data_IF_705576584890
#
_entry.id   IF_705576584890
#
_cell.length_a   1.000
_cell.length_b   1.000
_cell.length_c   1.000
_cell.angle_alpha   90.00
_cell.angle_beta   90.00
_cell.angle_gamma   90.00
#
_symmetry.space_group_name_H-M   'P 1'
#
loop_
_entity.id
_entity.type
_entity.pdbx_description
1 polymer ?
#
# COMPACT_ATOMS: atom_id res chain seq x y z
N UNK A 1 -6.22 6.47 -3.23
CA UNK A 1 -6.11 5.07 -3.18
C UNK A 1 -7.54 4.03 -2.69
N UNK A 2 -8.17 3.34 -3.69
CA UNK A 2 -9.01 2.80 -3.86
C UNK A 2 -8.98 1.26 -3.07
N UNK A 3 -9.60 0.70 -2.23
CA UNK A 3 -9.91 -0.87 -2.21
C UNK A 3 -10.79 -1.48 -2.62
N UNK A 4 -10.82 -2.81 -3.15
CA UNK A 4 -10.99 -3.87 -3.72
C UNK A 4 -10.98 -5.55 -2.38
N UNK A 5 -11.90 -5.48 -1.84
CA UNK A 5 -12.02 -6.33 -0.55
C UNK A 5 -11.84 -8.08 -1.25
N UNK A 6 -11.19 -8.84 -0.64
CA UNK A 6 -11.53 -10.27 -0.65
C UNK A 6 -10.79 -11.40 -0.15
N UNK A 7 -11.68 -12.74 0.68
CA UNK A 7 -10.41 -13.38 1.55
C UNK A 7 -8.97 -12.61 2.00
N UNK A 8 -9.14 -11.46 2.89
CA UNK A 8 -8.36 -11.05 4.00
C UNK A 8 -6.97 -9.68 2.93
N UNK A 9 -7.85 -9.84 1.81
CA UNK A 9 -6.78 -9.09 0.82
C UNK A 9 -8.05 -7.65 0.61
N UNK A 10 -6.59 -6.52 0.15
CA UNK A 10 -7.02 -5.72 0.13
C UNK A 10 -6.50 -4.61 -1.13
N UNK A 11 -7.12 -4.32 -2.23
CA UNK A 11 -6.17 -3.80 -3.29
C UNK A 11 -5.95 -2.22 -3.61
N UNK A 12 -4.37 -1.95 -3.72
CA UNK A 12 -4.62 -0.46 -4.04
C UNK A 12 -4.28 0.05 -5.13
N UNK A 13 -4.96 0.58 -5.62
CA UNK A 13 -4.41 1.67 -6.91
C UNK A 13 -4.05 3.33 -6.39
N UNK A 14 -2.82 3.61 -7.18
CA UNK A 14 -1.99 4.93 -7.01
C UNK A 14 -1.67 5.34 -8.60
N UNK A 15 -1.17 6.95 -8.66
CA UNK A 15 -0.39 6.72 -9.61
C UNK A 15 1.56 6.94 -9.15
N UNK A 16 1.45 6.19 -10.33
CA UNK A 16 3.51 6.16 -10.00
C UNK A 16 4.06 7.22 -9.76
N UNK A 17 5.15 7.62 -8.91
CA UNK A 17 5.83 8.36 -8.15
C UNK A 17 7.48 8.41 -8.71
N UNK A 18 7.39 9.53 -9.65
CA UNK A 18 8.63 9.98 -10.35
C UNK A 18 9.56 9.85 -9.32
N UNK A 19 10.58 9.54 -9.77
CA UNK A 19 11.59 9.41 -8.88
C UNK A 19 12.22 8.63 -7.79
N UNK A 20 11.22 7.85 -7.39
CA UNK A 20 10.94 7.11 -5.79
C UNK A 20 11.18 6.12 -6.41
N UNK A 21 12.70 5.61 -5.33
CA UNK A 21 13.53 4.67 -4.96
C UNK A 21 13.19 3.69 -4.33
N UNK A 22 12.00 3.75 -2.99
CA UNK A 22 11.12 2.91 -1.98
C UNK A 22 9.95 3.58 -1.77
N UNK A 23 9.05 2.42 -2.11
CA UNK A 23 7.54 2.79 -2.03
C UNK A 23 7.39 1.69 -0.61
N UNK A 24 7.06 2.08 0.63
CA UNK A 24 6.12 1.36 1.10
C UNK A 24 5.13 1.32 2.05
N UNK A 25 4.18 0.28 2.15
CA UNK A 25 2.49 0.40 2.30
C UNK A 25 2.98 0.39 4.19
N UNK A 26 2.07 0.96 4.59
CA UNK A 26 1.75 0.76 6.27
C UNK A 26 -0.06 0.80 6.57
N UNK A 27 0.54 -0.05 7.51
CA UNK A 27 -1.06 -0.31 7.80
C UNK A 27 -1.19 0.24 9.67
N UNK A 28 -2.06 0.53 9.83
CA UNK A 28 -2.60 1.29 11.55
C UNK A 28 -3.61 0.61 11.91
N UNK A 29 -3.93 -0.10 13.22
CA UNK A 29 -5.08 -0.90 13.67
C UNK A 29 -5.85 0.36 14.97
N UNK A 30 -4.53 1.46 15.42
CA UNK A 30 -4.72 1.90 16.32
C UNK A 30 -5.07 3.51 16.28
N UNK A 31 -5.92 3.63 15.31
CA UNK A 31 -6.47 5.14 14.44
C UNK A 31 -5.45 5.59 14.20
N UNK A 32 -4.02 5.32 14.07
CA UNK A 32 -2.82 6.02 13.22
C UNK A 32 -1.49 6.35 14.61
N UNK A 33 -1.94 5.74 15.74
CA UNK A 33 -1.00 6.02 16.43
C UNK A 33 0.75 5.32 16.56
N UNK A 34 0.10 3.67 16.12
CA UNK A 34 1.54 3.28 15.71
C UNK A 34 1.16 2.72 14.32
N UNK A 35 2.19 2.31 13.51
CA UNK A 35 2.08 1.94 11.86
C UNK A 35 2.96 0.66 11.75
N UNK A 36 2.61 0.36 11.08
CA UNK A 36 3.21 -1.50 10.49
C UNK A 36 3.11 -1.37 9.24
N UNK A 37 4.49 -2.34 8.36
CA UNK A 37 4.49 -2.63 7.34
C UNK A 37 3.17 -3.77 7.04
N UNK A 38 2.82 -3.37 5.60
CA UNK A 38 1.63 -4.37 5.48
C UNK A 38 2.37 -5.42 4.58
N UNK A 39 1.97 -6.65 4.77
CA UNK A 39 1.44 -7.60 3.67
C UNK A 39 1.86 -7.57 2.52
N UNK A 40 2.63 -7.64 1.78
CA UNK A 40 2.81 -7.05 0.30
C UNK A 40 2.71 -8.51 -0.65
N UNK A 41 1.69 -9.17 -1.21
CA UNK A 41 1.37 -10.34 -1.61
C UNK A 41 1.70 -10.14 -3.54
N UNK A 42 1.30 -8.84 -4.04
CA UNK A 42 1.47 -8.90 -5.41
C UNK A 42 1.32 -7.13 -5.44
N UNK A 43 1.72 -6.54 -6.79
CA UNK A 43 2.39 -5.33 -7.15
C UNK A 43 1.70 -5.57 -8.60
N UNK A 44 1.30 -3.93 -9.27
CA UNK A 44 0.74 -3.72 -10.32
C UNK A 44 2.41 -3.45 -11.13
N UNK A 45 2.17 -4.01 -12.47
CA UNK A 45 3.05 -3.25 -12.90
C UNK A 45 3.01 -3.30 -14.87
N UNK A 46 2.74 -2.54 -15.53
CA UNK A 46 3.25 -2.55 -17.07
C UNK A 46 1.93 -3.83 -17.16
N UNK A 47 0.58 -3.29 -16.96
CA UNK A 47 -0.55 -4.13 -17.16
C UNK A 47 -0.84 -5.31 -16.42
N UNK A 48 0.01 -5.91 -15.55
CA UNK A 48 -0.25 -7.60 -14.67
C UNK A 48 0.08 -7.21 -13.21
N UNK A 49 -0.40 -8.20 -12.32
CA UNK A 49 0.54 -8.46 -11.28
C UNK A 49 1.54 -9.02 -10.88
N UNK A 50 2.50 -8.51 -10.22
CA UNK A 50 3.41 -9.40 -9.81
C UNK A 50 3.65 -10.15 -8.54
N UNK A 51 4.15 -11.29 -8.11
CA UNK A 51 4.44 -11.91 -6.61
C UNK A 51 6.18 -11.55 -6.29
N UNK A 52 6.22 -11.91 -5.72
CA UNK A 52 7.77 -11.64 -4.67
C UNK A 52 8.41 -10.12 -4.88
N UNK A 53 7.52 -9.42 -5.31
CA UNK A 53 8.12 -7.76 -4.95
C UNK A 53 7.42 -7.08 -3.61
N UNK A 54 8.27 -6.71 -2.99
CA UNK A 54 7.83 -6.41 -1.84
C UNK A 54 8.23 -4.83 -0.83
N UNK A 55 9.03 -4.28 -2.28
CA UNK A 55 9.32 -2.79 -2.28
C UNK A 55 9.05 -1.64 -3.59
N UNK A 56 7.85 -1.42 -3.34
CA UNK A 56 8.00 -0.38 -4.67
C UNK A 56 8.68 0.49 -4.98
N UNK A 57 8.74 1.03 -6.32
CA UNK A 57 9.51 1.99 -6.93
C UNK A 57 8.93 2.80 -7.68
N UNK A 58 9.28 3.43 -8.52
CA UNK A 58 8.99 5.15 -9.41
C UNK A 58 7.78 4.29 -10.41
N UNK A 59 8.22 2.77 -10.93
CA UNK A 59 7.33 2.41 -12.03
C UNK A 59 5.98 1.57 -11.94
N UNK A 60 5.61 1.72 -10.39
CA UNK A 60 4.79 0.83 -9.68
C UNK A 60 3.10 1.56 -9.50
N UNK A 61 1.91 1.28 -10.17
CA UNK A 61 0.66 2.11 -9.89
C UNK A 61 -0.74 1.25 -9.12
N UNK A 62 0.39 0.03 -8.33
CA UNK A 62 -0.68 -0.13 -7.89
C UNK A 62 0.10 -1.35 -7.10
N UNK A 63 -0.75 -2.38 -5.98
CA UNK A 63 -0.51 -3.16 -4.88
C UNK A 63 -1.46 -3.57 -4.42
N UNK A 64 -1.28 -5.26 -3.84
CA UNK A 64 -2.30 -6.49 -2.80
C UNK A 64 -1.64 -6.21 -1.73
N UNK A 65 -2.40 -6.04 -0.39
CA UNK A 65 -2.16 -6.67 0.50
C UNK A 65 -3.13 -7.68 1.30
N UNK A 66 -2.40 -8.70 2.14
CA UNK A 66 -3.37 -9.55 3.00
C UNK A 66 -2.88 -9.35 3.99
N UNK A 67 -3.78 -10.08 4.80
CA UNK A 67 -3.65 -10.66 6.26
C UNK A 67 -4.43 -9.57 6.93
N UNK A 68 -5.32 -8.99 6.47
CA UNK A 68 -6.85 -8.33 7.03
C UNK A 68 -7.52 -9.10 7.52
N UNK A 69 -7.43 -8.79 8.95
CA UNK A 69 -9.29 -9.69 9.91
C UNK A 69 -10.68 -8.55 9.31
N UNK A 70 -11.48 -9.46 9.19
CA UNK A 70 -12.83 -9.20 9.19
C UNK A 70 -13.23 -8.50 10.29
N UNK A 71 -14.06 -7.07 10.25
CA UNK A 71 -14.46 -6.30 11.35
C UNK A 71 -12.88 -5.14 11.86
N UNK A 72 -12.01 -5.63 11.78
CA UNK A 72 -11.04 -4.44 12.33
C UNK A 72 -11.09 -3.60 10.76
N UNK A 73 -11.10 -2.47 11.71
CA UNK A 73 -10.68 -0.93 11.27
C UNK A 73 -9.03 -0.62 11.22
N UNK A 74 -8.65 -0.55 9.53
CA UNK A 74 -7.41 0.16 9.24
C UNK A 74 -7.08 1.76 8.63
N UNK A 75 -6.36 1.93 8.91
CA UNK A 75 -6.09 2.77 8.42
C UNK A 75 -4.03 2.47 7.70
N UNK A 76 -4.32 3.11 6.10
CA UNK A 76 -3.24 3.18 5.24
C UNK A 76 -2.52 4.21 4.72
N UNK A 77 -1.55 4.27 4.82
CA UNK A 77 -0.64 5.28 4.41
C UNK A 77 0.87 4.78 3.29
N UNK A 78 1.46 5.36 2.20
CA UNK A 78 2.53 5.23 1.70
C UNK A 78 3.80 5.94 2.22
N UNK A 79 4.83 5.45 2.39
CA UNK A 79 5.95 6.02 2.69
C UNK A 79 6.75 5.90 1.14
N UNK A 80 6.74 7.38 0.55
CA UNK A 80 8.07 7.67 -0.29
C UNK A 80 9.16 7.84 -0.16
N UNK A 81 10.19 7.18 -0.87
CA UNK A 81 11.76 7.69 -0.12
C UNK A 81 12.04 8.03 -1.69
N UNK A 82 12.38 9.01 -1.97
CA UNK A 82 13.10 9.31 -2.95
C UNK A 82 12.23 10.23 -3.94
N UNK A 83 12.97 10.94 -4.99
CA UNK A 83 11.85 11.82 -5.76
C UNK A 83 11.45 12.97 -5.26
N UNK A 84 10.62 13.68 -5.99
CA UNK A 84 9.94 15.13 -5.64
C UNK A 84 8.68 14.64 -4.65
N UNK A 85 7.89 13.21 -4.37
CA UNK A 85 6.85 13.10 -4.04
C UNK A 85 7.00 12.31 -2.02
N UNK A 86 9.12 12.64 -1.88
CA UNK A 86 9.54 11.68 -0.84
C UNK A 86 8.52 12.56 0.59
N UNK A 87 8.56 11.66 1.84
CA UNK A 87 7.37 11.54 2.61
C UNK A 87 6.15 10.74 2.63
N UNK A 88 5.65 10.96 3.35
CA UNK A 88 3.57 10.29 4.06
C UNK A 88 2.95 10.68 3.47
N UNK A 89 2.30 10.37 2.50
CA UNK A 89 0.80 10.12 1.56
C UNK A 89 -0.26 10.14 2.95
N UNK A 90 -1.14 10.84 2.25
CA UNK A 90 -2.34 11.21 3.16
C UNK A 90 -3.17 9.27 2.88
N UNK A 91 -3.66 9.56 4.75
CA UNK A 91 -3.80 8.22 5.14
C UNK A 91 -5.23 7.88 4.56
N UNK A 92 -5.77 7.04 4.14
CA UNK A 92 -7.14 6.50 4.26
C UNK A 92 -7.15 5.35 5.36
N UNK A 93 -8.59 5.07 5.00
CA UNK A 93 -9.16 4.61 6.33
C UNK A 93 -10.47 3.47 5.49
N UNK A 94 -9.95 2.25 6.05
CA UNK A 94 -10.67 0.92 5.44
C UNK A 94 -11.51 0.13 6.89
N UNK A 95 -12.46 -0.61 7.23
CA UNK A 95 -13.05 -1.41 7.49
C UNK A 95 -12.37 -2.31 6.63
N UNK A 96 -11.63 -3.66 7.04
CA UNK A 96 -11.85 -5.65 6.31
C UNK A 96 -13.50 -5.93 6.70
#
# INVERSE_FOLDING_TARGET
>A
MSGYKGDGVLTFAFNAKPDATSIVVMQSTDNGSTWTESNIISIYKNGSFQTGVTILDETHNGVRIDGLVHGITYKFKMVIIGGSYAGNTNVITHTY
#
